data_IF_541065975455
#
_entry.id   IF_541065975455
#
_cell.length_a   1.000
_cell.length_b   1.000
_cell.length_c   1.000
_cell.angle_alpha   90.00
_cell.angle_beta   90.00
_cell.angle_gamma   90.00
#
_symmetry.space_group_name_H-M   'P 1'
#
loop_
_entity.id
_entity.type
_entity.pdbx_description
1 polymer ?
#
# COMPACT_ATOMS: atom_id res chain seq x y z
N UNK A 1 -20.93 -9.27 -3.56
CA UNK A 1 -19.69 -8.85 -3.87
C UNK A 1 -18.69 -9.68 -4.70
N UNK A 2 -18.70 -10.89 -3.79
CA UNK A 2 -17.94 -11.93 -3.78
C UNK A 2 -18.81 -12.88 -5.02
N UNK A 3 -20.00 -12.87 -5.21
CA UNK A 3 -20.81 -13.84 -5.77
C UNK A 3 -20.83 -13.04 -7.24
N UNK A 4 -20.75 -11.92 -7.52
CA UNK A 4 -20.75 -10.87 -8.74
C UNK A 4 -19.33 -11.25 -9.29
N UNK A 5 -17.99 -11.56 -8.60
CA UNK A 5 -16.85 -12.03 -9.20
C UNK A 5 -16.65 -13.03 -9.86
N UNK A 6 -17.26 -13.65 -8.56
CA UNK A 6 -17.43 -15.59 -9.09
C UNK A 6 -18.18 -15.77 -11.01
N UNK A 7 -18.95 -15.06 -10.39
CA UNK A 7 -19.80 -14.75 -11.86
C UNK A 7 -19.33 -14.01 -13.20
N UNK A 8 -18.41 -13.34 -12.61
CA UNK A 8 -17.77 -12.72 -13.75
C UNK A 8 -18.81 -11.44 -14.44
N UNK A 9 -19.45 -10.98 -13.19
CA UNK A 9 -20.24 -9.62 -13.50
C UNK A 9 -19.54 -8.03 -12.94
N UNK A 10 -18.20 -8.79 -11.94
CA UNK A 10 -17.32 -7.26 -11.36
C UNK A 10 -15.97 -8.38 -12.09
N UNK A 11 -15.16 -7.11 -12.73
CA UNK A 11 -13.41 -7.49 -12.70
C UNK A 11 -12.70 -6.31 -12.67
N UNK A 12 -11.62 -7.39 -12.70
CA UNK A 12 -10.45 -5.81 -12.20
C UNK A 12 -9.85 -5.89 -13.33
N UNK A 13 -9.63 -7.04 -14.31
CA UNK A 13 -8.73 -7.22 -15.52
C UNK A 13 -10.07 -6.77 -16.49
N UNK A 14 -9.28 -6.49 -18.04
CA UNK A 14 -10.20 -5.95 -18.89
C UNK A 14 -9.77 -7.42 -20.04
N UNK A 15 -10.79 -7.90 -20.68
CA UNK A 15 -10.12 -9.55 -21.89
C UNK A 15 -9.72 -8.38 -22.72
N UNK A 16 -8.53 -8.90 -23.75
CA UNK A 16 -8.05 -8.26 -24.60
C UNK A 16 -9.37 -7.93 -25.59
N UNK A 17 -9.17 -6.69 -26.42
CA UNK A 17 -10.66 -6.05 -27.44
C UNK A 17 -11.82 -5.77 -26.63
N UNK A 18 -12.03 -5.78 -25.32
CA UNK A 18 -13.38 -6.06 -24.81
C UNK A 18 -13.53 -4.35 -24.92
N UNK A 19 -15.34 -4.34 -25.64
CA UNK A 19 -15.83 -3.27 -25.49
C UNK A 19 -16.29 -2.72 -24.38
N UNK A 20 -15.71 -1.50 -24.38
CA UNK A 20 -15.48 -0.41 -22.91
C UNK A 20 -17.13 0.26 -22.85
N UNK A 21 -18.04 0.32 -22.28
CA UNK A 21 -19.40 0.82 -22.13
C UNK A 21 -19.42 1.65 -20.60
N UNK A 22 -19.03 3.06 -21.00
CA UNK A 22 -19.44 4.03 -19.77
C UNK A 22 -20.96 4.77 -20.10
N UNK A 23 -21.75 4.15 -19.24
CA UNK A 23 -22.97 5.17 -19.06
C UNK A 23 -22.69 6.60 -18.90
N UNK A 24 -23.57 7.46 -19.88
CA UNK A 24 -23.92 8.74 -19.93
C UNK A 24 -22.68 9.32 -20.50
N UNK A 25 -21.40 8.60 -20.77
CA UNK A 25 -20.11 9.19 -21.60
C UNK A 25 -19.81 8.75 -23.48
N UNK A 26 -20.31 7.24 -23.33
CA UNK A 26 -20.11 6.44 -24.69
C UNK A 26 -19.36 4.77 -24.22
N UNK A 27 -18.62 4.91 -26.12
CA UNK A 27 -17.85 3.41 -25.92
C UNK A 27 -16.82 2.94 -26.64
N UNK A 28 -15.87 2.50 -26.09
CA UNK A 28 -14.53 2.58 -26.99
C UNK A 28 -13.92 0.34 -26.99
N UNK A 29 -13.19 0.23 -27.59
CA UNK A 29 -12.23 -0.91 -27.40
C UNK A 29 -11.34 -0.84 -26.90
N UNK A 30 -10.65 -1.19 -25.98
CA UNK A 30 -9.52 -1.62 -24.87
C UNK A 30 -8.73 -2.18 -25.83
N UNK A 31 -7.72 -1.61 -26.09
CA UNK A 31 -6.34 -2.63 -27.06
C UNK A 31 -5.20 -3.25 -25.47
N UNK A 32 -4.92 -2.22 -25.19
CA UNK A 32 -3.86 -2.68 -24.23
C UNK A 32 -4.09 -1.85 -22.68
N UNK A 33 -3.73 -2.38 -21.70
CA UNK A 33 -3.98 -2.00 -20.46
C UNK A 33 -2.52 -1.91 -19.99
N UNK A 34 -2.45 -0.11 -19.26
CA UNK A 34 -0.75 0.18 -18.82
C UNK A 34 -0.79 -0.68 -17.30
N UNK A 35 -1.79 0.02 -16.64
CA UNK A 35 -1.80 -0.44 -15.48
C UNK A 35 -3.07 -1.09 -14.84
N UNK A 36 -3.19 -1.94 -13.72
CA UNK A 36 -4.60 -2.92 -13.26
C UNK A 36 -4.15 -3.10 -11.69
N UNK A 37 -5.41 -3.22 -11.24
CA UNK A 37 -5.14 -3.63 -9.59
C UNK A 37 -5.86 -4.60 -9.37
N UNK A 38 -5.14 -5.68 -8.98
CA UNK A 38 -5.91 -7.20 -8.42
C UNK A 38 -7.21 -7.37 -7.57
N UNK A 39 -8.38 -8.30 -8.81
CA UNK A 39 -9.54 -7.63 -8.02
C UNK A 39 -9.64 -8.14 -6.59
N UNK A 40 -8.22 -8.82 -6.06
CA UNK A 40 -8.51 -9.44 -4.60
C UNK A 40 -8.02 -7.59 -3.45
N UNK A 41 -7.03 -7.53 -3.98
CA UNK A 41 -6.56 -5.49 -3.63
C UNK A 41 -7.78 -4.92 -3.83
N UNK A 42 -8.54 -4.83 -5.15
CA UNK A 42 -10.04 -4.03 -5.08
C UNK A 42 -10.88 -4.59 -3.88
N UNK A 43 -11.23 -5.64 -3.90
CA UNK A 43 -11.74 -6.24 -2.84
C UNK A 43 -11.54 -5.59 -1.58
N UNK A 44 -10.25 -5.62 -1.12
CA UNK A 44 -9.60 -5.28 0.34
C UNK A 44 -9.95 -3.55 0.27
N UNK A 45 -9.63 -2.57 -1.17
CA UNK A 45 -9.39 -1.33 -0.87
C UNK A 45 -11.37 -0.90 -0.51
N UNK A 46 -11.95 -1.45 -1.37
CA UNK A 46 -13.63 -1.50 -1.22
C UNK A 46 -14.25 -1.67 0.35
N UNK A 47 -13.66 -2.75 0.84
CA UNK A 47 -13.70 -3.18 2.41
C UNK A 47 -13.38 -2.25 3.14
N UNK A 48 -12.30 -1.78 2.97
CA UNK A 48 -11.90 -0.73 3.93
C UNK A 48 -12.49 0.64 3.92
N UNK A 49 -13.06 1.12 2.57
CA UNK A 49 -13.90 1.74 2.40
C UNK A 49 -15.30 2.32 2.85
N UNK A 50 -15.82 0.71 3.23
CA UNK A 50 -16.67 0.64 3.77
C UNK A 50 -17.06 0.64 5.14
N UNK A 51 -15.74 0.35 5.84
CA UNK A 51 -14.93 0.33 7.22
C UNK A 51 -15.36 2.04 8.06
N UNK A 52 -14.59 2.55 6.46
CA UNK A 52 -14.78 3.87 7.15
C UNK A 52 -15.84 4.74 7.00
N UNK A 53 -16.51 4.66 6.25
CA UNK A 53 -18.22 4.89 5.59
C UNK A 53 -18.54 4.64 7.06
N UNK A 54 -18.81 3.50 7.60
CA UNK A 54 -18.96 3.09 8.86
C UNK A 54 -18.75 3.82 10.21
N UNK A 55 -17.39 4.52 10.28
CA UNK A 55 -17.05 4.99 11.31
C UNK A 55 -15.34 4.52 11.83
N UNK A 56 -15.64 4.01 11.28
CA UNK A 56 -14.19 2.61 11.87
C UNK A 56 -13.24 3.74 11.11
N UNK A 57 -11.44 3.16 11.81
CA UNK A 57 -10.33 3.70 11.35
C UNK A 57 -10.13 2.83 9.99
N UNK A 58 -10.08 3.42 9.14
CA UNK A 58 -8.96 2.70 7.70
C UNK A 58 -7.82 1.90 8.11
N UNK A 59 -7.30 1.13 7.46
CA UNK A 59 -5.97 0.15 7.28
C UNK A 59 -4.75 0.97 7.37
N UNK A 60 -5.05 2.07 6.47
CA UNK A 60 -3.88 3.12 6.96
C UNK A 60 -3.68 3.78 7.89
N UNK A 61 -4.75 3.96 8.69
CA UNK A 61 -4.76 4.51 10.14
C UNK A 61 -4.36 3.95 11.08
N UNK A 62 -4.86 2.88 11.17
CA UNK A 62 -5.15 0.94 12.00
C UNK A 62 -3.56 0.90 11.66
N UNK A 63 -2.38 0.68 10.70
CA UNK A 63 -0.76 0.46 10.67
C UNK A 63 0.23 1.93 11.21
N UNK A 64 -0.61 2.98 10.75
CA UNK A 64 -0.07 4.27 11.08
C UNK A 64 -0.12 3.86 12.92
N UNK A 65 -1.36 3.93 13.63
CA UNK A 65 -1.34 3.53 14.69
C UNK A 65 -0.24 3.07 15.37
N UNK A 66 -0.08 1.81 14.88
CA UNK A 66 0.64 0.99 15.26
C UNK A 66 2.16 1.41 15.41
N UNK A 67 2.43 1.65 14.27
CA UNK A 67 3.66 2.31 14.07
C UNK A 67 4.25 3.57 15.27
N UNK A 68 3.29 4.53 15.44
CA UNK A 68 3.49 5.45 16.57
C UNK A 68 3.88 4.73 17.72
N UNK A 69 2.80 3.39 18.34
CA UNK A 69 2.94 2.72 19.54
C UNK A 69 4.44 2.09 19.69
N UNK A 70 5.42 1.50 18.26
CA UNK A 70 6.14 0.66 17.98
C UNK A 70 7.26 2.07 18.42
N UNK A 71 7.46 3.21 18.12
CA UNK A 71 7.97 4.81 18.04
C UNK A 71 8.14 4.64 19.82
N UNK A 72 6.68 4.62 20.57
CA UNK A 72 7.10 4.91 21.87
C UNK A 72 7.32 3.78 22.95
N UNK A 73 7.31 3.01 22.58
CA UNK A 73 7.77 1.43 22.87
C UNK A 73 8.33 0.45 22.25
N UNK A 74 9.18 0.32 21.08
CA UNK A 74 9.95 -0.12 20.37
C UNK A 74 10.20 -1.77 21.11
N UNK A 75 9.72 -2.73 20.60
CA UNK A 75 9.56 -4.26 21.06
C UNK A 75 9.41 -5.05 19.61
N UNK A 76 9.98 -6.54 19.64
CA UNK A 76 9.63 -7.43 18.72
C UNK A 76 8.34 -7.62 18.50
N UNK A 77 7.71 -7.64 19.47
CA UNK A 77 6.11 -7.84 19.50
C UNK A 77 5.04 -6.63 18.48
N UNK A 78 5.35 -5.48 18.71
CA UNK A 78 5.14 -4.51 17.94
C UNK A 78 5.66 -4.72 16.54
N UNK A 79 6.55 -5.10 16.04
CA UNK A 79 7.33 -4.65 14.77
C UNK A 79 6.29 -6.30 14.17
N UNK A 80 6.05 -7.31 14.80
CA UNK A 80 5.21 -8.06 14.33
C UNK A 80 3.56 -7.62 13.59
N UNK A 81 3.30 -7.27 14.45
CA UNK A 81 1.92 -6.21 14.77
C UNK A 81 2.02 -5.16 13.64
N UNK A 82 3.25 -4.88 13.94
CA UNK A 82 3.18 -3.61 12.20
C UNK A 82 2.84 -4.24 11.53
N UNK A 83 3.75 -5.46 10.90
CA UNK A 83 3.87 -5.89 9.26
C UNK A 83 2.27 -6.92 9.09
N UNK A 84 1.88 -7.25 9.99
CA UNK A 84 0.16 -7.42 9.79
C UNK A 84 0.16 -6.42 9.53
N UNK A 85 -0.66 -5.51 10.19
CA UNK A 85 -1.72 -4.44 9.65
C UNK A 85 -0.54 -3.76 8.37
N UNK A 86 0.42 -3.80 8.14
CA UNK A 86 1.27 -2.63 7.05
C UNK A 86 0.76 -4.20 5.73
N UNK A 87 0.80 -5.31 5.84
CA UNK A 87 0.48 -6.45 4.58
C UNK A 87 -0.92 -6.69 3.84
N UNK A 88 -1.84 -6.00 5.41
CA UNK A 88 -2.97 -5.71 5.16
C UNK A 88 -3.73 -5.06 4.02
N UNK A 89 -2.90 -3.35 4.31
CA UNK A 89 -3.33 -2.66 3.28
C UNK A 89 -2.71 -3.16 1.27
N UNK A 90 -3.48 -2.65 1.07
CA UNK A 90 -3.42 -2.82 -0.68
C UNK A 90 -2.12 -2.30 -0.74
N UNK A 91 -1.52 -2.77 -1.78
CA UNK A 91 -0.05 -3.09 -2.25
C UNK A 91 0.40 -1.45 -2.41
N UNK A 92 -0.74 -1.12 -3.28
CA UNK A 92 -0.17 0.72 -3.98
C UNK A 92 -0.91 1.47 -3.66
N UNK A 93 -1.64 1.12 -1.84
CA UNK A 93 -2.00 2.21 -0.80
C UNK A 93 -0.72 2.16 0.45
N UNK A 94 -0.43 1.33 -0.03
CA UNK A 94 0.98 1.25 1.38
C UNK A 94 1.78 2.62 1.46
N UNK A 95 2.51 3.13 0.03
CA UNK A 95 2.94 4.20 0.28
C UNK A 95 2.39 5.66 1.14
N UNK A 96 1.13 5.11 1.68
CA UNK A 96 0.49 6.51 2.37
C UNK A 96 0.22 5.97 3.83
N UNK A 97 1.34 5.37 4.34
CA UNK A 97 1.30 4.74 5.57
C UNK A 97 2.46 6.07 6.14
N UNK A 98 3.34 6.42 5.36
CA UNK A 98 4.28 7.27 6.51
C UNK A 98 3.92 8.85 5.67
N UNK A 99 5.00 9.66 5.51
CA UNK A 99 4.40 11.23 5.35
C UNK A 99 4.88 11.05 3.64
N UNK A 100 4.92 12.01 3.07
CA UNK A 100 5.01 12.44 1.38
C UNK A 100 6.21 12.12 0.74
N UNK A 101 7.48 12.18 2.08
CA UNK A 101 8.74 12.49 1.66
C UNK A 101 9.40 11.19 1.06
N UNK A 102 9.41 10.40 2.66
CA UNK A 102 9.62 9.26 3.34
C UNK A 102 8.72 8.10 3.03
N UNK A 103 7.66 8.23 2.34
CA UNK A 103 6.59 7.37 2.08
C UNK A 103 6.66 6.19 3.47
N UNK A 104 6.22 4.84 2.75
CA UNK A 104 6.57 3.64 3.60
C UNK A 104 7.66 3.09 3.91
N UNK A 105 8.82 3.54 3.74
CA UNK A 105 10.34 3.29 3.28
C UNK A 105 10.58 3.23 5.05
N UNK A 106 10.24 3.96 6.18
CA UNK A 106 10.47 3.55 7.60
C UNK A 106 9.86 2.44 8.08
N UNK A 107 8.47 2.16 7.42
CA UNK A 107 7.33 1.24 8.23
C UNK A 107 8.60 -0.12 7.61
N UNK A 108 8.86 0.16 6.42
CA UNK A 108 9.34 -0.96 5.41
C UNK A 108 10.38 -1.81 6.18
N UNK A 109 11.73 -0.40 6.69
CA UNK A 109 12.82 -1.34 7.63
C UNK A 109 12.63 -1.59 8.60
N UNK A 110 11.75 -1.19 9.21
CA UNK A 110 11.55 -1.93 10.59
C UNK A 110 10.70 -3.61 10.32
N UNK A 111 10.45 -3.64 9.26
CA UNK A 111 9.68 -4.45 8.91
C UNK A 111 10.46 -5.90 8.45
N UNK A 112 11.19 -5.38 7.28
CA UNK A 112 11.99 -6.21 6.58
C UNK A 112 13.60 -5.76 6.40
N UNK A 113 13.78 -5.25 6.92
CA UNK A 113 15.92 -4.45 7.47
C UNK A 113 15.44 -3.52 7.17
N UNK A 114 17.00 -2.74 7.48
CA UNK A 114 17.49 -1.56 7.06
C UNK A 114 17.54 -0.91 5.63
N UNK A 115 18.50 -2.05 5.25
CA UNK A 115 18.51 -2.15 3.82
C UNK A 115 17.16 -1.79 2.46
N UNK A 116 16.06 -1.77 3.35
CA UNK A 116 14.86 -1.31 2.29
C UNK A 116 14.58 -0.01 1.92
N UNK A 117 15.90 1.07 2.64
CA UNK A 117 16.17 2.39 2.46
C UNK A 117 17.08 2.71 0.94
N UNK A 118 17.34 1.59 0.39
CA UNK A 118 18.00 1.51 -0.83
C UNK A 118 17.14 1.51 -1.84
N UNK A 119 15.65 0.77 -1.55
CA UNK A 119 14.45 1.17 -2.65
C UNK A 119 14.13 2.43 -2.48
N UNK A 120 14.32 3.86 -2.01
CA UNK A 120 13.86 4.85 -2.28
C UNK A 120 14.38 5.70 -2.87
N UNK A 121 13.21 6.42 -3.46
CA UNK A 121 13.86 7.09 -5.01
C UNK A 121 14.98 8.24 -4.47
N UNK A 122 14.77 8.84 -3.51
CA UNK A 122 15.90 10.26 -3.18
C UNK A 122 17.13 9.18 -2.83
N UNK A 123 17.06 8.09 -2.46
CA UNK A 123 18.31 6.97 -1.98
C UNK A 123 18.98 6.67 -3.49
N UNK A 124 18.27 6.63 -4.25
CA UNK A 124 18.79 6.01 -5.20
C UNK A 124 19.05 6.93 -6.04
N UNK A 125 18.46 8.14 -6.26
CA UNK A 125 19.59 9.70 -6.80
C UNK A 125 20.58 9.93 -6.15
N UNK A 126 20.52 10.05 -5.15
CA UNK A 126 21.73 10.36 -4.28
C UNK A 126 22.97 9.94 -4.88
N UNK A 127 22.73 8.52 -4.08
CA UNK A 127 23.91 7.72 -5.46
C UNK A 127 23.99 7.42 -6.53
N UNK A 128 23.45 7.51 -7.65
CA UNK A 128 23.43 8.22 -8.98
C UNK A 128 24.60 9.02 -9.12
N UNK A 129 23.85 10.04 -7.76
CA UNK A 129 25.00 11.96 -8.44
C UNK A 129 25.88 11.92 -7.55
N UNK A 130 26.36 10.69 -7.16
CA UNK A 130 27.76 10.66 -5.71
C UNK A 130 27.54 11.38 -4.88
N UNK A 131 26.43 11.91 -4.30
CA UNK A 131 26.32 13.06 -2.81
C UNK A 131 25.68 12.20 -1.70
N UNK A 132 25.57 13.16 -0.48
CA UNK A 132 25.50 12.19 0.60
C UNK A 132 23.97 11.48 0.46
N UNK A 133 24.17 10.75 1.20
CA UNK A 133 23.10 8.73 0.73
C UNK A 133 22.48 10.22 2.59
N UNK A 134 20.90 9.97 1.95
CA UNK A 134 19.43 10.19 3.17
C UNK A 134 19.76 9.17 4.15
N UNK A 135 19.13 9.24 5.14
CA UNK A 135 19.49 8.11 6.19
C UNK A 135 17.94 8.67 7.12
N UNK A 136 17.51 7.17 7.58
CA UNK A 136 16.28 7.47 8.57
C UNK A 136 16.61 6.88 9.78
N UNK A 137 16.40 7.36 11.40
CA UNK A 137 17.04 6.75 12.53
C UNK A 137 16.02 6.62 12.99
N UNK A 138 15.52 5.07 13.23
CA UNK A 138 14.32 4.14 13.70
C UNK A 138 15.09 3.59 15.02
N UNK A 139 14.11 3.99 16.27
CA UNK A 139 14.62 2.84 17.44
C UNK A 139 14.37 1.62 17.08
N UNK A 140 15.75 1.04 17.77
CA UNK A 140 15.38 -0.98 17.80
C UNK A 140 14.91 -1.39 19.17
N UNK A 141 14.43 -2.60 18.47
CA UNK A 141 13.56 -3.24 19.07
C UNK A 141 14.28 -3.45 20.87
N UNK A 142 13.38 -2.94 21.92
CA UNK A 142 14.19 -3.76 22.79
C UNK A 142 13.56 -5.66 22.97
N UNK A 143 14.68 -6.25 23.47
CA UNK A 143 14.60 -7.16 23.98
C UNK A 143 13.52 -8.07 24.75
#
# INVERSE_FOLDING_TARGET
>A
MEEMISSQKILADLPPNAKVEIDGLGSFIALECMHQVGIEEKLSEIKDTLRVMSGGPSLIEICQKIYQEYLEDPTEKRITELRIAYENIPEHERMYVGDMDVKDTAVRMLIYGDQEIENWSHYQVAKNMGSELPSINLPKPKK
#
